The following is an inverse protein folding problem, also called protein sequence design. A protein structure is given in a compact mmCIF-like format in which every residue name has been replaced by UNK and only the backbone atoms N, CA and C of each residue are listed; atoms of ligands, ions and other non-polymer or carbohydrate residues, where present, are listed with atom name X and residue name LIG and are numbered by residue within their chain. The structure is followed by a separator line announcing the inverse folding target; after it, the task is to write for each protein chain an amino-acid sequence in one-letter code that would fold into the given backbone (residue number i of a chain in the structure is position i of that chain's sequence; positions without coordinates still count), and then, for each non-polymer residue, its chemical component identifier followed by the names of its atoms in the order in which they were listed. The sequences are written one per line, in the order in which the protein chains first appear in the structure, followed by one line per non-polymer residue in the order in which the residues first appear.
data_IF_056854249803
#
_entry.id   IF_056854249803
#
_cell.length_a   1.000
_cell.length_b   1.000
_cell.length_c   1.000
_cell.angle_alpha   90.00
_cell.angle_beta   90.00
_cell.angle_gamma   90.00
#
_symmetry.space_group_name_H-M   'P 1'
#
loop_
_entity.id
_entity.type
_entity.pdbx_description
1 polymer ?
#
# COMPACT_ATOMS: atom_id res chain seq x y z
N UNK A 1 -2.59 1.67 29.57
CA UNK A 1 -2.89 1.34 28.83
C UNK A 1 -1.78 -0.01 29.40
N UNK A 2 -2.08 -1.21 29.02
CA UNK A 2 -1.98 -2.42 29.82
C UNK A 2 -0.70 -3.26 28.95
N UNK A 3 0.38 -2.92 29.12
CA UNK A 3 1.67 -3.30 28.62
C UNK A 3 2.36 -4.32 29.97
N UNK A 4 2.90 -5.57 29.30
CA UNK A 4 3.82 -6.53 30.14
C UNK A 4 5.40 -5.94 29.38
N UNK A 5 6.09 -5.42 30.75
CA UNK A 5 7.44 -5.68 30.09
C UNK A 5 8.55 -6.38 31.11
N UNK A 6 9.14 -7.47 30.41
CA UNK A 6 10.22 -8.11 31.31
C UNK A 6 11.76 -8.35 30.88
N UNK A 7 12.35 -7.65 31.94
CA UNK A 7 14.25 -7.93 31.52
C UNK A 7 14.68 -8.97 31.84
N UNK A 8 15.33 -9.18 31.24
CA UNK A 8 16.11 -10.81 31.71
C UNK A 8 15.18 -11.74 32.47
N UNK A 9 13.76 -12.10 31.16
CA UNK A 9 13.21 -13.12 32.20
C UNK A 9 13.67 -14.37 31.79
N UNK A 10 13.51 -15.48 33.01
CA UNK A 10 13.66 -16.83 32.76
C UNK A 10 12.79 -17.60 32.06
N UNK A 11 13.05 -18.64 31.02
CA UNK A 11 12.53 -18.89 29.93
C UNK A 11 11.17 -19.47 29.88
N UNK A 12 10.58 -19.58 31.55
CA UNK A 12 9.22 -20.30 31.88
C UNK A 12 7.90 -19.57 32.27
N UNK A 13 9.08 -18.12 32.96
CA UNK A 13 8.36 -16.96 32.81
C UNK A 13 7.68 -16.00 31.54
N UNK A 14 9.08 -16.26 31.09
CA UNK A 14 8.65 -15.60 29.70
C UNK A 14 7.69 -16.23 28.22
N UNK A 15 7.87 -17.85 28.38
CA UNK A 15 6.98 -18.77 27.49
C UNK A 15 5.58 -18.38 28.28
N UNK A 16 5.12 -18.67 29.32
CA UNK A 16 3.51 -17.77 30.21
C UNK A 16 3.26 -16.53 29.58
N UNK A 17 4.31 -15.78 29.25
CA UNK A 17 3.99 -14.48 28.90
C UNK A 17 3.45 -14.55 27.64
N UNK A 18 4.54 -14.91 26.52
CA UNK A 18 3.83 -14.69 25.55
C UNK A 18 2.97 -15.61 25.09
N UNK A 19 3.15 -16.87 25.39
CA UNK A 19 1.12 -17.28 25.49
C UNK A 19 -0.01 -16.71 26.08
N UNK A 20 -0.04 -16.45 26.72
CA UNK A 20 -1.19 -15.56 27.45
C UNK A 20 -0.99 -13.79 26.21
N UNK A 21 0.11 -13.16 25.70
CA UNK A 21 -0.30 -12.12 24.98
C UNK A 21 -0.73 -12.58 23.78
N UNK A 22 -0.42 -13.40 23.28
CA UNK A 22 -1.16 -14.33 21.84
C UNK A 22 -2.55 -14.55 22.09
N UNK A 23 -2.87 -14.97 22.99
CA UNK A 23 -4.48 -15.22 23.48
C UNK A 23 -4.99 -14.04 23.61
N UNK A 24 -4.64 -12.80 23.90
CA UNK A 24 -5.11 -11.67 23.78
C UNK A 24 -4.86 -10.78 22.47
N UNK A 25 -4.12 -11.22 21.63
CA UNK A 25 -3.99 -10.66 20.60
C UNK A 25 -2.82 -9.40 20.07
N UNK A 26 -2.13 -9.39 21.92
CA UNK A 26 -1.08 -8.51 22.00
C UNK A 26 -0.02 -8.72 20.79
N UNK A 27 0.58 -7.18 20.41
CA UNK A 27 1.86 -7.24 19.96
C UNK A 27 2.64 -7.93 20.38
N UNK A 28 3.95 -8.55 20.31
CA UNK A 28 4.63 -8.83 21.12
C UNK A 28 6.24 -8.94 20.74
N UNK A 29 7.14 -8.16 21.27
CA UNK A 29 8.45 -8.01 21.17
C UNK A 29 9.62 -9.10 21.98
N UNK A 30 10.50 -9.78 21.65
CA UNK A 30 11.69 -10.30 22.16
C UNK A 30 12.77 -10.36 21.60
N UNK A 31 13.74 -9.83 22.30
CA UNK A 31 14.99 -9.39 22.23
C UNK A 31 16.17 -10.46 23.00
N UNK A 32 17.15 -11.11 22.33
CA UNK A 32 17.45 -12.02 23.01
C UNK A 32 18.77 -12.31 21.90
N UNK A 33 19.54 -13.75 22.59
CA UNK A 33 20.67 -14.39 22.10
C UNK A 33 19.73 -15.80 21.35
N UNK A 34 19.81 -15.61 20.16
CA UNK A 34 18.75 -17.23 19.32
C UNK A 34 19.18 -17.19 18.03
N UNK A 35 19.35 -18.71 18.05
CA UNK A 35 19.10 -19.81 16.51
C UNK A 35 17.89 -19.43 15.93
N UNK A 36 18.28 -19.22 14.49
CA UNK A 36 16.77 -19.51 13.85
C UNK A 36 17.09 -20.49 12.72
N UNK A 37 15.78 -21.42 12.37
CA UNK A 37 15.80 -21.99 11.54
C UNK A 37 14.81 -22.38 10.94
N UNK A 38 14.55 -22.10 9.74
CA UNK A 38 13.92 -21.89 8.56
C UNK A 38 13.41 -23.34 7.39
N UNK A 39 12.27 -23.96 7.95
CA UNK A 39 11.64 -25.34 6.75
C UNK A 39 10.70 -24.90 6.07
N UNK A 40 10.69 -24.87 4.63
CA UNK A 40 9.48 -24.55 3.89
C UNK A 40 10.13 -24.72 2.37
N UNK A 41 9.66 -23.67 1.37
CA UNK A 41 10.34 -23.93 -0.11
C UNK A 41 11.69 -24.51 -0.10
N UNK A 42 12.40 -24.27 0.58
CA UNK A 42 13.98 -24.09 1.14
C UNK A 42 14.00 -24.52 2.60
N UNK A 43 15.60 -24.30 3.24
CA UNK A 43 16.00 -24.76 3.98
C UNK A 43 17.14 -23.94 3.99
N UNK A 44 17.18 -23.01 5.36
CA UNK A 44 17.57 -21.60 5.72
C UNK A 44 18.05 -22.12 7.63
N UNK A 45 19.20 -21.52 7.80
CA UNK A 45 19.75 -21.23 9.63
C UNK A 45 20.39 -20.22 9.36
N UNK A 46 19.92 -19.45 10.88
CA UNK A 46 20.99 -18.31 11.26
C UNK A 46 21.58 -18.92 12.16
N UNK A 47 23.37 -18.80 12.44
CA UNK A 47 24.00 -19.34 13.69
C UNK A 47 23.07 -18.25 14.86
N UNK A 48 24.18 -18.53 16.07
CA UNK A 48 23.75 -17.68 17.63
C UNK A 48 23.71 -16.19 17.12
N UNK A 49 22.92 -15.23 17.65
CA UNK A 49 23.19 -14.12 17.47
C UNK A 49 21.81 -13.36 18.37
N UNK A 50 22.68 -12.04 18.49
CA UNK A 50 21.48 -11.45 19.12
C UNK A 50 19.81 -10.68 18.04
N UNK A 51 19.31 -10.62 18.31
CA UNK A 51 18.02 -10.25 17.00
C UNK A 51 17.04 -10.02 18.31
N UNK A 52 15.88 -8.97 17.36
CA UNK A 52 14.84 -8.75 17.68
C UNK A 52 13.83 -9.66 16.61
N UNK A 53 12.97 -10.24 17.71
CA UNK A 53 11.91 -10.81 16.76
C UNK A 53 10.34 -10.43 17.33
N UNK A 54 9.07 -10.02 16.38
CA UNK A 54 8.18 -9.16 16.32
C UNK A 54 7.35 -10.48 16.14
N UNK A 55 6.28 -10.16 16.87
CA UNK A 55 5.05 -10.87 16.59
C UNK A 55 3.89 -10.11 16.99
N UNK A 56 3.19 -10.00 15.34
CA UNK A 56 2.05 -8.74 14.89
C UNK A 56 0.68 -9.34 15.53
N UNK A 57 0.09 -8.45 15.99
CA UNK A 57 -1.91 -8.59 16.14
C UNK A 57 -2.18 -9.87 15.04
N UNK A 58 -2.27 -9.95 13.92
CA UNK A 58 -2.46 -10.74 12.78
C UNK A 58 -1.78 -11.65 12.78
N UNK A 59 -0.80 -12.16 13.64
CA UNK A 59 0.18 -13.17 13.47
C UNK A 59 1.61 -13.23 12.48
N UNK A 60 1.42 -12.07 11.90
CA UNK A 60 2.75 -12.16 10.93
C UNK A 60 4.01 -12.19 12.41
N UNK A 61 5.16 -12.90 11.81
CA UNK A 61 6.48 -13.30 12.80
C UNK A 61 7.63 -12.13 11.57
N UNK A 62 8.58 -11.53 12.16
CA UNK A 62 9.72 -10.93 11.78
C UNK A 62 10.57 -10.96 12.51
N UNK A 63 11.93 -11.25 12.20
CA UNK A 63 12.63 -11.36 12.82
C UNK A 63 14.42 -10.66 12.27
N UNK A 64 14.44 -9.59 13.09
CA UNK A 64 15.46 -8.86 12.63
C UNK A 64 16.88 -8.75 13.65
N UNK A 65 18.15 -8.47 12.54
CA UNK A 65 19.22 -8.14 12.62
C UNK A 65 19.55 -6.74 13.63
N UNK A 66 21.03 -6.44 14.25
CA UNK A 66 21.22 -5.31 15.04
C UNK A 66 21.09 -4.30 13.99
N UNK A 67 21.43 -4.61 12.70
CA UNK A 67 21.89 -4.11 11.34
C UNK A 67 20.78 -4.55 10.23
N UNK A 68 20.59 -3.71 8.80
CA UNK A 68 19.92 -3.81 8.04
C UNK A 68 18.64 -3.46 8.52
N UNK A 69 17.88 -2.79 7.59
CA UNK A 69 16.09 -2.35 7.48
C UNK A 69 15.68 -3.31 7.18
N UNK A 70 15.74 -4.81 6.61
CA UNK A 70 14.64 -5.73 6.18
C UNK A 70 14.93 -7.11 7.12
N UNK A 71 13.60 -7.19 7.55
CA UNK A 71 13.85 -8.90 8.05
C UNK A 71 15.10 -9.82 7.68
N UNK A 72 15.31 -10.55 8.59
CA UNK A 72 16.53 -11.54 7.86
C UNK A 72 15.76 -12.57 7.89
N UNK A 73 14.40 -13.02 8.30
CA UNK A 73 13.01 -14.13 8.37
C UNK A 73 11.93 -13.53 8.57
N UNK A 74 11.12 -13.92 8.07
CA UNK A 74 9.43 -13.49 8.33
C UNK A 74 8.93 -14.69 7.59
N UNK A 75 7.46 -14.26 8.27
CA UNK A 75 6.28 -15.47 7.89
C UNK A 75 4.81 -13.91 7.82
N UNK A 76 4.37 -14.36 6.70
CA UNK A 76 2.87 -13.63 6.75
C UNK A 76 1.76 -13.49 7.75
N UNK A 77 0.82 -13.17 7.73
CA UNK A 77 -0.35 -13.34 8.61
C UNK A 77 -0.93 -14.19 8.90
N UNK A 78 -1.42 -15.13 10.12
CA UNK A 78 -2.62 -15.88 10.22
C UNK A 78 -1.31 -17.03 10.33
N UNK A 79 -0.27 -16.83 10.80
CA UNK A 79 0.63 -18.31 11.64
C UNK A 79 0.09 -18.58 13.03
N UNK A 80 0.06 -20.19 13.06
CA UNK A 80 0.29 -20.84 14.36
C UNK A 80 1.47 -20.72 15.73
N UNK A 81 1.08 -20.43 16.35
CA UNK A 81 2.32 -20.60 17.25
C UNK A 81 2.55 -21.69 18.56
N UNK A 82 3.74 -22.33 18.66
CA UNK A 82 4.14 -22.92 19.47
C UNK A 82 5.11 -22.73 20.44
N UNK A 83 4.78 -22.30 22.13
CA UNK A 83 5.85 -21.60 22.30
C UNK A 83 6.05 -23.00 23.67
N UNK A 84 7.43 -23.11 23.99
CA UNK A 84 7.87 -24.23 25.08
C UNK A 84 9.23 -23.54 25.20
N UNK A 85 9.48 -24.82 26.29
CA UNK A 85 11.00 -24.36 27.07
C UNK A 85 11.81 -25.68 27.01
N UNK A 86 12.67 -25.59 26.65
CA UNK A 86 13.64 -27.01 26.83
C UNK A 86 15.21 -26.57 26.69
N UNK A 87 15.85 -27.60 27.98
CA UNK A 87 17.14 -26.84 28.23
C UNK A 87 17.72 -25.75 28.78
N UNK A 88 16.67 -25.33 29.71
CA UNK A 88 16.71 -23.45 30.24
C UNK A 88 16.98 -22.75 28.51
N UNK A 89 16.37 -23.19 27.72
CA UNK A 89 15.95 -22.30 26.21
C UNK A 89 14.64 -21.93 26.15
N UNK A 90 14.02 -20.67 25.79
CA UNK A 90 12.49 -20.51 25.60
C UNK A 90 12.82 -20.78 23.31
N UNK A 91 11.77 -21.78 23.21
CA UNK A 91 11.14 -21.88 21.69
C UNK A 91 10.21 -21.75 21.22
N UNK A 92 10.22 -21.04 19.99
CA UNK A 92 9.40 -20.01 19.35
C UNK A 92 8.65 -21.02 18.04
N UNK A 93 8.03 -21.74 17.75
CA UNK A 93 8.15 -21.97 16.63
C UNK A 93 6.85 -21.06 15.66
N UNK A 94 6.93 -20.90 14.70
CA UNK A 94 5.49 -20.06 13.99
C UNK A 94 5.36 -21.26 12.94
N UNK A 95 4.42 -21.81 12.64
CA UNK A 95 4.07 -22.84 11.87
C UNK A 95 2.99 -22.47 11.23
N UNK A 96 3.13 -22.19 9.50
CA UNK A 96 2.32 -22.11 8.32
C UNK A 96 1.78 -23.21 8.04
N UNK A 97 0.55 -23.01 7.19
CA UNK A 97 -0.09 -24.28 6.65
C UNK A 97 -0.14 -24.46 5.31
N UNK A 98 -0.58 -22.89 4.68
CA UNK A 98 -0.25 -23.29 2.77
C UNK A 98 0.29 -21.99 2.68
N UNK A 99 1.27 -21.70 1.79
CA UNK A 99 2.29 -23.14 1.62
C UNK A 99 2.90 -23.81 3.15
N UNK A 100 3.20 -25.11 3.52
CA UNK A 100 3.65 -25.53 4.68
C UNK A 100 5.08 -25.27 4.71
N UNK A 101 5.22 -24.35 5.82
CA UNK A 101 6.59 -23.58 6.29
C UNK A 101 6.80 -23.35 7.89
N UNK A 102 7.55 -23.35 8.07
CA UNK A 102 8.02 -23.37 9.80
C UNK A 102 9.14 -22.61 9.85
N UNK A 103 9.00 -21.83 10.87
CA UNK A 103 10.26 -21.15 11.71
C UNK A 103 10.41 -21.02 12.96
N UNK A 104 11.27 -21.83 13.29
CA UNK A 104 11.48 -22.01 15.08
C UNK A 104 12.89 -21.18 15.34
N UNK A 105 12.94 -20.92 16.48
CA UNK A 105 13.86 -19.49 17.25
C UNK A 105 14.07 -20.35 18.48
N UNK A 106 14.98 -20.69 18.87
CA UNK A 106 15.62 -21.03 20.28
C UNK A 106 16.77 -20.00 20.74
N UNK A 107 15.92 -19.16 21.61
CA UNK A 107 16.82 -18.55 22.43
C UNK A 107 17.29 -18.87 23.89
N UNK A 108 18.80 -18.68 23.82
CA UNK A 108 19.70 -18.99 24.87
C UNK A 108 19.93 -18.38 26.10
N UNK A 109 19.32 -16.89 25.81
CA UNK A 109 19.87 -15.86 26.50
C UNK A 109 18.53 -14.90 26.20
N UNK A 110 17.57 -14.27 27.08
CA UNK A 110 16.68 -13.39 27.15
C UNK A 110 16.73 -12.07 27.25
N UNK A 111 16.88 -11.05 26.84
CA UNK A 111 17.25 -9.98 27.32
C UNK A 111 16.15 -8.89 27.35
N UNK A 112 15.27 -9.35 26.63
CA UNK A 112 13.48 -8.09 26.88
C UNK A 112 12.55 -9.28 26.60
N UNK A 113 11.48 -9.05 26.68
CA UNK A 113 10.04 -9.45 26.47
C UNK A 113 8.94 -8.12 26.82
N UNK A 114 8.21 -7.52 25.56
CA UNK A 114 7.73 -6.56 25.72
C UNK A 114 6.34 -7.12 24.97
N UNK A 115 4.95 -6.57 25.58
CA UNK A 115 3.74 -6.88 25.05
C UNK A 115 2.74 -6.21 25.54
N UNK A 116 2.04 -5.65 24.22
CA UNK A 116 1.03 -4.39 24.26
C UNK A 116 0.06 -4.68 23.30
N UNK A 117 -1.10 -3.88 23.84
CA UNK A 117 -2.26 -3.72 22.57
C UNK A 117 -2.14 -2.52 21.65
N UNK A 118 -1.51 -3.22 20.77
CA UNK A 118 -1.57 -1.44 19.96
C UNK A 118 -2.61 -1.42 18.91
N UNK A 119 -3.16 0.22 18.57
CA UNK A 119 -4.70 0.54 17.86
C UNK A 119 -3.75 1.35 17.22
N UNK A 120 -3.89 0.96 15.63
CA UNK A 120 -3.75 1.83 15.08
C UNK A 120 -5.35 2.12 13.89
N UNK A 121 -5.30 2.81 14.46
CA UNK A 121 -6.61 3.62 13.28
C UNK A 121 -6.95 4.47 12.47
N UNK A 122 -5.28 4.44 12.10
CA UNK A 122 -4.97 5.67 10.59
C UNK A 122 -4.85 4.92 9.41
N UNK A 123 -5.84 5.32 8.39
CA UNK A 123 -6.03 4.74 7.26
C UNK A 123 -4.34 5.12 6.32
N UNK A 124 -3.75 4.33 5.90
CA UNK A 124 -2.36 4.42 5.22
C UNK A 124 -2.69 4.91 4.13
N UNK A 125 -3.04 5.86 3.52
CA UNK A 125 -2.87 6.43 2.16
C UNK A 125 -1.60 6.95 1.35
N UNK A 126 -1.69 5.89 0.62
CA UNK A 126 -0.48 6.18 -0.78
C UNK A 126 -0.84 7.77 -1.21
N UNK A 127 -0.27 8.13 -0.90
CA UNK A 127 -0.79 9.52 -1.82
C UNK A 127 -0.83 9.21 -3.75
N UNK A 128 -1.63 8.95 -4.11
CA UNK A 128 -2.12 8.23 -5.68
C UNK A 128 -0.91 9.63 -6.75
N UNK A 129 0.05 8.70 -7.58
CA UNK A 129 0.72 9.07 -8.83
C UNK A 129 -0.51 9.48 -9.64
N UNK A 130 0.40 10.31 -10.89
CA UNK A 130 -0.76 10.71 -11.34
C UNK A 130 -0.86 9.29 -12.51
N UNK A 131 -0.36 8.82 -12.55
CA UNK A 131 -0.78 7.13 -13.59
C UNK A 131 -2.06 6.59 -12.47
N UNK A 132 -1.68 6.41 -10.94
CA UNK A 132 -2.60 5.70 -10.22
C UNK A 132 -4.29 7.07 -10.72
N UNK A 133 -4.22 8.02 -10.50
CA UNK A 133 -5.36 9.22 -10.62
C UNK A 133 -5.53 8.91 -12.26
N UNK A 134 -4.99 8.32 -13.22
CA UNK A 134 -5.38 8.07 -14.33
C UNK A 134 -6.14 6.97 -14.57
N UNK A 135 -5.36 5.72 -13.64
CA UNK A 135 -6.25 4.63 -13.48
C UNK A 135 -7.63 4.66 -13.01
N UNK A 136 -7.82 5.31 -11.71
CA UNK A 136 -8.90 5.91 -11.04
C UNK A 136 -9.81 6.34 -12.19
N UNK A 137 -9.58 7.62 -12.64
CA UNK A 137 -10.50 8.12 -13.74
C UNK A 137 -10.88 6.54 -14.71
N UNK A 138 -9.84 6.22 -15.29
CA UNK A 138 -10.39 5.10 -16.38
C UNK A 138 -11.29 4.29 -15.90
N UNK A 139 -10.93 3.45 -14.31
CA UNK A 139 -12.25 2.77 -13.50
C UNK A 139 -13.77 2.89 -13.54
N UNK A 140 -13.73 4.71 -13.24
CA UNK A 140 -14.99 5.23 -12.83
C UNK A 140 -14.53 6.90 -13.28
N UNK A 141 -14.94 6.72 -14.66
CA UNK A 141 -14.82 8.40 -15.55
C UNK A 141 -16.28 9.36 -14.55
N UNK A 142 -16.38 8.90 -14.00
CA UNK A 142 -18.11 10.07 -13.49
C UNK A 142 -17.08 10.54 -12.28
N UNK A 143 -16.20 10.10 -11.73
CA UNK A 143 -15.79 10.97 -10.37
C UNK A 143 -14.95 12.20 -11.60
N UNK A 144 -15.03 12.30 -12.64
CA UNK A 144 -14.43 13.67 -13.24
C UNK A 144 -15.50 14.61 -13.61
N UNK A 145 -16.62 13.81 -14.68
CA UNK A 145 -17.90 13.96 -15.38
C UNK A 145 -19.01 13.10 -15.49
N UNK A 146 -20.16 13.16 -14.98
CA UNK A 146 -21.14 12.25 -15.25
C UNK A 146 -21.09 11.90 -16.58
N UNK A 147 -21.49 11.05 -16.90
CA UNK A 147 -21.65 10.57 -18.50
C UNK A 147 -20.66 10.21 -19.36
N UNK A 148 -19.22 10.97 -18.82
CA UNK A 148 -18.22 10.60 -19.58
C UNK A 148 -17.75 9.11 -19.46
N UNK A 149 -17.24 9.06 -20.85
CA UNK A 149 -16.40 8.06 -21.45
C UNK A 149 -15.50 8.08 -22.36
N UNK A 150 -14.37 7.38 -21.19
CA UNK A 150 -13.01 7.01 -21.92
C UNK A 150 -13.01 6.00 -22.88
N UNK A 151 -12.33 7.24 -24.12
CA UNK A 151 -12.09 6.04 -25.50
C UNK A 151 -10.66 5.00 -25.38
N UNK A 152 -9.39 5.96 -24.88
CA UNK A 152 -7.84 6.26 -25.07
C UNK A 152 -7.58 6.70 -23.90
N UNK A 153 -6.40 6.44 -23.41
CA UNK A 153 -5.33 6.81 -22.20
C UNK A 153 -4.39 6.84 -22.88
N UNK A 154 -2.88 7.89 -22.57
CA UNK A 154 -1.83 7.88 -23.01
C UNK A 154 -1.99 8.03 -24.76
N UNK A 155 -2.87 8.55 -25.16
CA UNK A 155 -2.89 8.66 -26.54
C UNK A 155 -1.93 9.34 -27.07
N UNK A 156 -1.03 9.29 -28.19
CA UNK A 156 -0.05 10.08 -28.83
C UNK A 156 -0.99 11.03 -29.60
N UNK A 157 0.01 12.19 -29.51
CA UNK A 157 -0.97 13.69 -29.72
C UNK A 157 0.50 14.28 -29.79
N UNK A 158 1.12 14.69 -31.26
CA UNK A 158 2.77 14.90 -31.42
C UNK A 158 2.32 17.07 -30.77
N UNK A 159 2.99 17.44 -29.66
CA UNK A 159 4.27 16.85 -29.71
C UNK A 159 4.39 15.72 -28.20
N UNK A 160 3.20 15.32 -27.77
CA UNK A 160 3.31 14.15 -26.58
C UNK A 160 2.47 13.35 -26.29
N UNK A 161 1.78 12.88 -25.11
CA UNK A 161 0.48 12.14 -24.79
C UNK A 161 -0.53 12.84 -24.00
N UNK A 162 -1.54 12.45 -24.37
CA UNK A 162 -2.84 12.98 -23.69
C UNK A 162 -2.93 12.03 -22.71
N UNK A 163 -3.25 11.87 -21.54
CA UNK A 163 -3.48 11.46 -20.09
C UNK A 163 -4.64 10.24 -20.45
N UNK A 164 -5.78 11.39 -20.62
CA UNK A 164 -7.42 10.28 -21.04
C UNK A 164 -7.64 11.41 -21.93
N UNK A 165 -8.48 10.14 -23.08
CA UNK A 165 -9.60 10.57 -24.36
C UNK A 165 -10.43 10.06 -24.22
N UNK A 166 -11.68 11.28 -24.10
CA UNK A 166 -13.31 10.41 -23.74
C UNK A 166 -14.21 11.17 -24.64
N UNK A 167 -15.53 10.79 -24.51
CA UNK A 167 -16.85 11.72 -25.10
C UNK A 167 -17.51 11.74 -23.85
N UNK A 168 -18.41 12.98 -24.04
CA UNK A 168 -19.09 13.23 -22.79
C UNK A 168 -20.46 12.71 -23.23
N UNK A 169 -21.63 13.12 -22.52
CA UNK A 169 -22.90 12.89 -22.76
C UNK A 169 -23.54 13.62 -24.18
N UNK A 170 -22.69 14.73 -24.92
CA UNK A 170 -23.19 15.61 -25.31
C UNK A 170 -22.57 14.69 -27.16
N UNK A 171 -21.75 13.78 -26.84
CA UNK A 171 -20.57 13.35 -28.13
C UNK A 171 -19.60 14.05 -27.91
N UNK A 172 -19.12 14.84 -27.37
CA UNK A 172 -17.71 15.77 -27.55
C UNK A 172 -16.73 15.05 -27.57
N UNK A 173 -15.73 15.83 -27.82
CA UNK A 173 -14.28 14.97 -27.31
C UNK A 173 -14.01 15.71 -26.28
N UNK A 174 -13.69 14.76 -25.60
CA UNK A 174 -12.95 15.20 -24.26
C UNK A 174 -11.18 15.10 -23.86
N UNK A 175 -10.74 15.77 -23.60
CA UNK A 175 -9.28 15.86 -23.81
C UNK A 175 -8.80 16.05 -22.41
N UNK A 176 -8.43 15.25 -21.34
CA UNK A 176 -8.14 15.28 -19.50
C UNK A 176 -6.60 15.14 -19.65
N UNK A 177 -5.92 16.71 -19.11
CA UNK A 177 -4.59 16.51 -18.24
C UNK A 177 -4.65 16.06 -16.82
N UNK A 178 -4.01 15.12 -16.34
CA UNK A 178 -4.03 14.97 -14.75
C UNK A 178 -2.79 15.54 -14.36
N UNK A 179 -2.89 16.47 -13.14
CA UNK A 179 -2.01 16.27 -12.22
C UNK A 179 -1.93 16.17 -10.97
N UNK A 180 -0.65 15.57 -10.31
CA UNK A 180 -1.01 15.03 -8.75
C UNK A 180 -1.00 16.50 -7.62
N UNK A 181 -0.21 17.18 -8.05
CA UNK A 181 -0.18 18.78 -7.25
C UNK A 181 -1.22 20.04 -8.23
N UNK A 182 -0.51 21.19 -7.34
CA UNK A 182 -1.61 22.15 -7.84
C UNK A 182 -0.99 22.34 -8.70
N UNK A 183 -2.39 22.70 -10.53
CA UNK A 183 -1.63 22.68 -11.64
C UNK A 183 -1.29 24.29 -11.54
N UNK A 184 -0.29 24.66 -12.55
CA UNK A 184 0.45 25.82 -13.30
C UNK A 184 0.24 25.96 -14.33
N UNK A 185 0.38 26.78 -14.80
CA UNK A 185 0.29 27.38 -16.60
C UNK A 185 0.78 26.56 -17.73
N UNK A 186 1.90 25.98 -16.88
CA UNK A 186 2.46 24.72 -17.99
C UNK A 186 1.58 24.16 -18.48
N UNK A 187 0.52 23.43 -17.32
CA UNK A 187 -0.10 22.34 -17.37
C UNK A 187 -1.71 22.73 -18.54
N UNK A 188 -1.91 23.71 -18.40
CA UNK A 188 -2.89 25.06 -19.27
C UNK A 188 -2.43 24.33 -20.82
N UNK A 189 -0.96 25.21 -20.59
CA UNK A 189 -0.38 25.37 -22.39
C UNK A 189 -0.27 24.46 -23.34
N UNK A 190 0.72 23.03 -22.11
CA UNK A 190 0.65 21.88 -22.61
C UNK A 190 -1.15 20.85 -23.10
N UNK A 191 -1.95 21.44 -22.47
CA UNK A 191 -3.41 20.90 -23.10
C UNK A 191 -4.06 21.81 -23.98
N UNK A 192 -3.22 23.01 -24.61
CA UNK A 192 -3.77 23.88 -25.28
C UNK A 192 -3.11 23.49 -26.75
N UNK A 193 -1.75 22.68 -26.63
CA UNK A 193 -1.19 22.38 -27.90
C UNK A 193 -1.87 21.24 -28.25
N UNK A 194 -2.27 20.32 -27.04
CA UNK A 194 -3.08 18.80 -27.41
C UNK A 194 -4.04 19.01 -28.27
N UNK A 195 -5.18 19.90 -27.52
CA UNK A 195 -6.40 20.50 -28.20
C UNK A 195 -6.52 21.17 -29.66
N UNK A 196 -5.40 21.94 -30.46
CA UNK A 196 -4.86 22.10 -31.36
C UNK A 196 -4.36 21.30 -32.44
N UNK A 197 -3.46 20.48 -31.62
CA UNK A 197 -3.04 19.36 -32.98
C UNK A 197 -4.38 18.25 -32.89
N UNK A 198 -5.09 17.82 -31.94
CA UNK A 198 -6.17 16.74 -32.10
C UNK A 198 -7.74 17.72 -33.12
N UNK A 199 -7.49 18.83 -32.99
CA UNK A 199 -8.60 19.74 -34.05
C UNK A 199 -8.62 19.58 -35.30
N UNK A 200 -6.99 19.84 -35.76
CA UNK A 200 -6.38 20.01 -36.97
C UNK A 200 -6.72 18.06 -37.55
N UNK A 201 -7.08 17.06 -37.19
CA UNK A 201 -7.49 16.13 -37.89
C UNK A 201 -9.31 15.50 -37.87
N UNK A 202 -9.62 16.08 -36.63
CA UNK A 202 -10.96 15.79 -35.95
C UNK A 202 -12.19 17.09 -36.44
N UNK A 203 -12.84 17.01 -37.68
CA UNK A 203 -14.40 17.83 -37.25
C UNK A 203 -15.29 17.80 -36.07
N UNK A 204 -14.56 17.78 -34.92
CA UNK A 204 -15.31 18.09 -34.21
C UNK A 204 -15.04 18.67 -32.57
N UNK A 205 -15.81 19.29 -32.25
CA UNK A 205 -15.86 20.29 -31.09
C UNK A 205 -14.68 19.62 -29.86
N UNK A 206 -13.75 20.21 -29.29
CA UNK A 206 -12.89 19.33 -27.94
C UNK A 206 -13.18 19.95 -27.43
N UNK A 207 -12.88 19.67 -25.62
CA UNK A 207 -13.65 19.96 -24.56
C UNK A 207 -12.37 19.50 -23.65
N UNK A 208 -11.30 20.90 -23.48
CA UNK A 208 -10.02 20.62 -22.57
C UNK A 208 -10.30 20.70 -21.10
N UNK A 209 -10.18 19.71 -20.76
CA UNK A 209 -10.35 19.30 -18.79
C UNK A 209 -8.88 19.16 -18.22
N UNK A 210 -8.95 20.20 -17.42
CA UNK A 210 -7.65 19.67 -16.37
C UNK A 210 -8.03 19.71 -14.70
N UNK A 211 -7.46 18.25 -14.30
CA UNK A 211 -7.92 17.77 -13.46
C UNK A 211 -6.63 17.32 -12.41
N UNK A 212 -7.10 18.30 -11.12
CA UNK A 212 -5.95 18.41 -10.28
C UNK A 212 -6.42 18.63 -8.86
N UNK A 213 -5.69 18.49 -7.65
CA UNK A 213 -6.34 18.82 -6.22
C UNK A 213 -6.50 20.11 -6.21
N UNK A 214 -5.93 21.68 -6.71
CA UNK A 214 -5.84 22.71 -6.98
C UNK A 214 -5.44 23.11 -8.13
N UNK A 215 -5.37 24.59 -8.12
CA UNK A 215 -4.88 25.30 -9.00
C UNK A 215 -3.98 26.06 -8.32
N UNK A 216 -2.77 26.43 -9.33
CA UNK A 216 -1.83 27.73 -8.59
C UNK A 216 -2.62 29.38 -8.83
N UNK A 217 -2.43 29.92 -7.80
CA UNK A 217 -2.73 31.36 -7.46
C UNK A 217 -2.57 31.42 -8.77
N UNK A 218 -4.01 32.67 -9.37
CA UNK A 218 -4.15 33.76 -10.75
C UNK A 218 -4.15 33.44 -11.80
N UNK A 219 -4.15 31.59 -11.97
CA UNK A 219 -4.18 31.58 -13.31
C UNK A 219 -5.75 31.25 -13.29
N UNK A 220 -6.81 31.52 -13.00
CA UNK A 220 -8.66 31.20 -13.08
C UNK A 220 -8.52 32.16 -14.49
N UNK A 221 -7.99 33.49 -14.47
CA UNK A 221 -7.73 34.13 -16.01
C UNK A 221 -7.63 33.43 -17.20
N UNK A 222 -6.48 32.44 -17.03
CA UNK A 222 -5.86 31.83 -18.03
C UNK A 222 -6.70 30.73 -18.67
N UNK A 223 -7.09 29.74 -17.52
CA UNK A 223 -8.20 28.49 -17.69
C UNK A 223 -9.72 29.53 -18.58
N UNK A 224 -10.12 30.46 -18.13
CA UNK A 224 -11.03 30.85 -18.57
C UNK A 224 -10.55 31.71 -20.10
N UNK A 225 -9.70 32.40 -20.77
CA UNK A 225 -9.00 32.33 -21.79
C UNK A 225 -8.88 31.92 -22.67
N UNK A 226 -8.10 30.65 -22.14
CA UNK A 226 -7.77 29.20 -23.14
C UNK A 226 -8.91 28.39 -23.22
N UNK A 227 -10.70 28.30 -22.58
CA UNK A 227 -11.43 27.70 -22.50
C UNK A 227 -10.79 26.18 -22.16
N UNK A 228 -10.25 26.17 -20.54
CA UNK A 228 -9.95 25.41 -20.44
C UNK A 228 -10.70 25.10 -18.61
N UNK A 229 -11.43 23.93 -18.95
CA UNK A 229 -11.90 23.63 -17.82
C UNK A 229 -11.36 22.95 -16.69
N UNK A 230 -11.42 23.10 -15.15
CA UNK A 230 -11.11 22.42 -14.16
C UNK A 230 -11.95 21.53 -13.26
N UNK A 231 -11.45 20.43 -13.10
CA UNK A 231 -12.35 19.56 -12.33
C UNK A 231 -11.32 18.92 -11.48
N UNK A 232 -11.22 19.56 -9.59
CA UNK A 232 -11.09 19.03 -8.53
C UNK A 232 -11.49 17.52 -8.57
N UNK A 233 -9.78 17.16 -8.03
CA UNK A 233 -9.56 15.53 -7.71
C UNK A 233 -8.60 15.11 -6.93
N UNK A 234 -8.86 15.02 -6.11
CA UNK A 234 -7.87 14.79 -4.67
C UNK A 234 -7.16 13.28 -5.07
N UNK A 235 -5.87 13.20 -5.12
CA UNK A 235 -5.44 11.99 -5.26
C UNK A 235 -5.51 10.79 -3.83
N UNK A 236 -5.65 11.35 -3.00
CA UNK A 236 -6.42 10.58 -2.02
C UNK A 236 -7.95 9.76 -1.99
N UNK A 237 -8.94 10.39 -2.96
CA UNK A 237 -9.82 10.06 -3.53
C UNK A 237 -9.84 8.69 -4.39
N UNK A 238 -8.45 9.60 -5.36
CA UNK A 238 -8.16 7.96 -6.47
C UNK A 238 -7.73 6.80 -5.91
N UNK A 239 -6.45 7.13 -4.77
CA UNK A 239 -6.35 5.75 -4.22
C UNK A 239 -7.87 4.93 -3.37
N UNK A 240 -8.32 5.49 -2.80
CA UNK A 240 -9.21 4.83 -2.31
C UNK A 240 -10.07 3.99 -3.32
N UNK A 241 -10.51 4.67 -4.87
CA UNK A 241 -11.49 3.65 -5.34
C UNK A 241 -10.35 2.75 -6.32
N UNK A 242 -9.16 2.81 -6.13
CA UNK A 242 -8.22 1.86 -6.72
C UNK A 242 -8.73 0.67 -5.61
N UNK A 243 -8.44 0.87 -4.62
CA UNK A 243 -8.32 -0.33 -3.32
C UNK A 243 -9.52 -0.72 -3.65
N UNK A 244 -10.86 -0.07 -3.68
CA UNK A 244 -11.90 -1.01 -3.93
C UNK A 244 -12.05 -1.35 -5.04
N UNK A 245 -12.11 -0.91 -6.08
CA UNK A 245 -11.44 -1.94 -7.64
C UNK A 245 -10.45 -3.25 -7.19
N UNK A 246 -9.51 -2.43 -6.76
CA UNK A 246 -8.15 -3.95 -6.49
C UNK A 246 -9.29 -5.30 -5.96
N UNK A 247 -9.77 -4.35 -4.31
CA UNK A 247 -10.63 -5.62 -3.98
C UNK A 247 -11.65 -6.49 -4.43
N UNK A 248 -12.51 -5.83 -5.47
CA UNK A 248 -13.36 -6.65 -6.31
C UNK A 248 -12.87 -7.54 -7.19
N UNK A 249 -11.73 -6.95 -7.69
CA UNK A 249 -11.28 -7.90 -8.38
C UNK A 249 -10.63 -9.67 -7.63
N UNK A 250 -10.12 -9.13 -6.41
CA UNK A 250 -9.74 -10.52 -5.53
C UNK A 250 -10.66 -11.01 -5.45
N UNK A 251 -12.28 -10.32 -4.45
CA UNK A 251 -13.20 -11.88 -4.67
C UNK A 251 -14.04 -11.97 -6.04
N UNK A 252 -13.62 -11.68 -7.00
CA UNK A 252 -14.05 -12.43 -8.28
C UNK A 252 -13.12 -13.77 -8.62
N UNK A 253 -12.16 -13.40 -8.42
CA UNK A 253 -11.17 -14.49 -8.41
C UNK A 253 -10.97 -15.63 -7.50
N UNK A 254 -11.32 -15.35 -6.61
CA UNK A 254 -11.77 -15.75 -5.46
C UNK A 254 -12.52 -16.93 -5.20
N UNK A 255 -13.95 -16.78 -6.26
CA UNK A 255 -14.67 -17.36 -5.96
C UNK A 255 -14.78 -18.36 -7.30
N UNK A 256 -13.90 -18.78 -8.19
CA UNK A 256 -13.72 -19.42 -9.31
C UNK A 256 -12.62 -20.34 -9.01
N UNK A 257 -11.65 -20.32 -7.49
CA UNK A 257 -11.00 -21.66 -6.57
C UNK A 257 -11.64 -22.12 -5.82
#
# INVERSE_FOLDING_TARGET
MTFDLLEAPQPELAAKTIQSALQQEKFIIVVGRCTVRYKGRATSSLDTGERLLAIKQDRALLIHRPYGYQPVNWQPPGCRFEISTDNDELRIRAIRRSPPETISVSFDQLKLIAAMALKDLAEFFLDASEEDMQRAIIARPEIVERGLRVIEYEKRVEPGFVDVYGIDQDGRLVIIEIKRKAAGREAIFQLAKYVKATSEGVGRSIRPILVAPSIAKGIQRLLQTMRVEFRKLDPKQCAKILAEVDKGEEERLSRWI
#
